data_IF_715798935283
#
_entry.id   IF_715798935283
#
_cell.length_a   1.000
_cell.length_b   1.000
_cell.length_c   1.000
_cell.angle_alpha   90.00
_cell.angle_beta   90.00
_cell.angle_gamma   90.00
#
_symmetry.space_group_name_H-M   'P 1'
#
loop_
_entity.id
_entity.type
_entity.pdbx_description
1 polymer ?
#
# COMPACT_ATOMS: atom_id res chain seq x y z
N UNK A 1 10.09 -30.47 7.42
CA UNK A 1 8.64 -30.64 7.02
C UNK A 1 7.95 -29.11 7.08
N UNK A 2 7.71 -28.58 5.83
CA UNK A 2 6.59 -27.51 5.77
C UNK A 2 5.33 -27.94 5.89
N UNK A 3 4.54 -27.39 7.35
CA UNK A 3 3.08 -28.27 8.04
C UNK A 3 1.95 -27.56 7.20
N UNK A 4 2.60 -26.78 6.67
CA UNK A 4 1.08 -26.00 6.08
C UNK A 4 0.71 -27.36 4.80
N UNK A 5 1.18 -28.08 3.82
CA UNK A 5 0.73 -28.62 3.26
C UNK A 5 -0.29 -29.60 3.80
N UNK A 6 -0.37 -29.97 5.29
CA UNK A 6 -0.71 -31.55 5.67
C UNK A 6 -1.43 -31.26 6.35
N UNK A 7 -2.62 -29.70 6.49
CA UNK A 7 -3.66 -30.15 7.17
C UNK A 7 -4.75 -31.43 7.01
N UNK A 8 -5.36 -31.89 7.97
CA UNK A 8 -6.10 -32.86 7.73
C UNK A 8 -7.34 -32.58 7.11
N UNK A 9 -7.63 -31.74 6.70
CA UNK A 9 -9.06 -31.41 5.72
C UNK A 9 -8.48 -30.77 4.46
N UNK A 10 -7.21 -30.89 3.90
CA UNK A 10 -6.76 -30.68 2.62
C UNK A 10 -8.16 -30.72 1.54
N UNK A 11 -8.00 -30.21 0.44
CA UNK A 11 -9.23 -30.41 -0.66
C UNK A 11 -8.03 -31.68 -1.23
N UNK A 12 -9.11 -32.62 -1.73
CA UNK A 12 -8.59 -33.45 -2.46
C UNK A 12 -9.53 -34.17 -3.83
N UNK A 13 -10.63 -33.46 -3.66
CA UNK A 13 -11.62 -33.03 -5.09
C UNK A 13 -12.26 -32.06 -5.19
N UNK A 14 -12.80 -31.76 -6.44
CA UNK A 14 -13.22 -30.63 -6.65
C UNK A 14 -15.23 -31.16 -5.68
N UNK A 15 -15.27 -29.84 -5.39
CA UNK A 15 -16.90 -30.01 -4.77
C UNK A 15 -17.76 -28.87 -5.74
N UNK A 16 -18.80 -29.36 -5.71
CA UNK A 16 -20.55 -28.81 -6.37
C UNK A 16 -21.46 -29.01 -5.50
N UNK A 17 -22.00 -27.64 -5.66
CA UNK A 17 -23.27 -27.88 -4.71
C UNK A 17 -24.46 -28.73 -5.67
N UNK A 18 -25.06 -29.91 -4.66
CA UNK A 18 -26.09 -30.48 -5.69
C UNK A 18 -27.34 -30.68 -5.07
N UNK A 19 -28.38 -30.64 -5.78
CA UNK A 19 -29.82 -31.61 -5.11
C UNK A 19 -30.62 -32.40 -6.52
N UNK A 20 -30.95 -33.24 -5.76
CA UNK A 20 -30.97 -34.29 -6.70
C UNK A 20 -30.29 -34.53 -8.16
N UNK A 21 -29.15 -34.90 -8.04
CA UNK A 21 -27.94 -34.90 -8.58
C UNK A 21 -27.31 -34.07 -9.82
N UNK A 22 -27.89 -33.15 -9.75
CA UNK A 22 -27.22 -32.00 -10.59
C UNK A 22 -27.11 -30.56 -9.76
N UNK A 23 -26.38 -29.51 -10.84
CA UNK A 23 -26.16 -28.32 -9.93
C UNK A 23 -27.42 -27.83 -9.23
N UNK A 24 -27.11 -27.03 -8.35
CA UNK A 24 -28.34 -26.58 -7.24
C UNK A 24 -27.48 -25.13 -6.72
N UNK A 25 -27.78 -24.28 -6.38
CA UNK A 25 -27.43 -23.16 -6.00
C UNK A 25 -27.51 -23.21 -4.87
N UNK A 26 -28.95 -23.93 -4.07
CA UNK A 26 -29.17 -23.76 -2.73
C UNK A 26 -28.68 -25.23 -2.29
N UNK A 27 -27.55 -26.35 -2.99
CA UNK A 27 -27.63 -27.41 -2.56
C UNK A 27 -26.52 -27.46 -1.59
N UNK A 28 -26.29 -28.81 -0.99
CA UNK A 28 -24.84 -29.38 -0.35
C UNK A 28 -23.48 -29.64 -1.55
N UNK A 29 -22.44 -28.91 -0.62
CA UNK A 29 -21.48 -29.82 -1.60
C UNK A 29 -21.62 -31.52 -1.48
N UNK A 30 -21.27 -31.80 -2.51
CA UNK A 30 -20.79 -33.30 -3.11
C UNK A 30 -19.67 -33.18 -3.76
N UNK A 31 -18.61 -34.36 -3.74
CA UNK A 31 -18.00 -34.85 -4.71
C UNK A 31 -18.28 -34.58 -5.82
N UNK A 32 -17.39 -34.42 -6.72
CA UNK A 32 -17.49 -34.85 -8.54
C UNK A 32 -16.13 -34.87 -8.88
N UNK A 33 -15.93 -35.44 -10.20
CA UNK A 33 -15.16 -35.69 -11.02
C UNK A 33 -14.77 -33.93 -11.38
N UNK A 34 -13.37 -34.20 -11.65
CA UNK A 34 -12.83 -32.93 -12.63
C UNK A 34 -13.25 -32.13 -13.39
N UNK A 35 -13.65 -33.05 -14.85
CA UNK A 35 -14.77 -33.19 -15.98
C UNK A 35 -15.84 -32.63 -15.63
N UNK A 36 -16.71 -32.85 -14.89
CA UNK A 36 -18.20 -32.86 -14.32
C UNK A 36 -17.87 -31.32 -14.12
N UNK A 37 -16.92 -31.12 -12.70
CA UNK A 37 -16.85 -29.76 -12.61
C UNK A 37 -16.43 -28.73 -13.49
N UNK A 38 -15.73 -29.07 -14.82
CA UNK A 38 -15.35 -28.15 -16.13
C UNK A 38 -16.97 -28.15 -16.34
N UNK A 39 -17.44 -29.34 -17.26
CA UNK A 39 -18.22 -29.14 -17.48
C UNK A 39 -19.47 -27.73 -17.42
N UNK A 40 -20.09 -28.11 -15.99
CA UNK A 40 -20.42 -27.27 -15.40
C UNK A 40 -20.46 -25.44 -15.35
N UNK A 41 -18.89 -25.36 -15.50
CA UNK A 41 -17.94 -24.12 -15.79
C UNK A 41 -18.27 -23.41 -16.87
N UNK A 42 -17.79 -24.08 -17.88
CA UNK A 42 -18.05 -24.09 -18.95
C UNK A 42 -19.20 -23.85 -19.72
N UNK A 43 -19.94 -24.64 -19.13
CA UNK A 43 -21.72 -24.42 -19.50
C UNK A 43 -22.29 -23.11 -19.24
N UNK A 44 -22.02 -22.53 -17.86
CA UNK A 44 -21.64 -20.93 -16.90
C UNK A 44 -21.56 -19.97 -17.15
N UNK A 45 -20.21 -20.35 -17.64
CA UNK A 45 -19.35 -19.13 -17.99
C UNK A 45 -20.11 -19.00 -20.11
N UNK A 46 -20.12 -19.96 -20.71
CA UNK A 46 -20.90 -19.73 -22.07
C UNK A 46 -22.58 -19.13 -21.85
N UNK A 47 -23.09 -19.45 -21.04
CA UNK A 47 -24.31 -19.28 -20.68
C UNK A 47 -24.43 -17.59 -20.61
N UNK A 48 -23.74 -16.99 -19.96
CA UNK A 48 -23.19 -15.52 -19.17
C UNK A 48 -23.09 -14.73 -20.38
N UNK A 49 -21.80 -15.17 -20.73
CA UNK A 49 -21.10 -14.84 -22.13
C UNK A 49 -21.94 -14.26 -23.00
N UNK A 50 -23.03 -15.28 -23.28
CA UNK A 50 -24.43 -15.15 -24.43
C UNK A 50 -25.17 -14.31 -24.18
N UNK A 51 -25.19 -13.74 -22.83
CA UNK A 51 -26.90 -13.38 -22.52
C UNK A 51 -26.09 -11.76 -21.93
N UNK A 52 -25.19 -11.72 -21.75
CA UNK A 52 -24.63 -10.74 -21.16
C UNK A 52 -23.39 -10.00 -21.26
N UNK A 53 -22.57 -10.77 -21.98
CA UNK A 53 -21.51 -10.53 -22.61
C UNK A 53 -19.89 -10.76 -21.80
N UNK A 54 -18.91 -10.06 -21.90
CA UNK A 54 -17.32 -10.15 -21.05
C UNK A 54 -17.61 -9.78 -19.58
N UNK A 55 -18.24 -8.40 -19.68
CA UNK A 55 -18.49 -7.58 -18.43
C UNK A 55 -18.90 -7.94 -17.53
N UNK A 56 -19.57 -9.31 -17.49
CA UNK A 56 -20.28 -9.94 -16.67
C UNK A 56 -19.68 -11.16 -16.09
N UNK A 57 -18.91 -11.50 -16.67
CA UNK A 57 -17.33 -12.62 -16.38
C UNK A 57 -16.15 -12.26 -15.57
N UNK A 58 -15.88 -12.49 -14.41
CA UNK A 58 -14.64 -11.86 -13.57
C UNK A 58 -14.28 -13.24 -13.02
N UNK A 59 -12.73 -13.10 -12.60
CA UNK A 59 -11.78 -13.22 -11.82
C UNK A 59 -11.26 -12.91 -10.69
N UNK A 60 -11.14 -13.36 -9.41
CA UNK A 60 -10.09 -12.43 -8.38
C UNK A 60 -9.09 -13.55 -8.03
N UNK A 61 -7.75 -13.05 -8.51
CA UNK A 61 -6.28 -13.49 -8.59
C UNK A 61 -5.63 -13.21 -7.50
N UNK A 62 -4.70 -13.68 -7.17
CA UNK A 62 -3.86 -13.44 -5.89
C UNK A 62 -2.17 -13.50 -6.54
N UNK A 63 -1.71 -12.26 -5.45
CA UNK A 63 -0.60 -11.73 -5.57
C UNK A 63 0.42 -13.26 -4.88
N UNK A 64 -0.05 -14.10 -4.53
CA UNK A 64 0.81 -15.46 -4.10
C UNK A 64 0.48 -16.58 -4.87
N UNK A 65 0.27 -16.15 -6.45
CA UNK A 65 0.11 -17.14 -7.87
C UNK A 65 1.97 -16.89 -7.82
N UNK A 66 2.24 -17.92 -8.50
CA UNK A 66 3.31 -18.02 -9.69
C UNK A 66 3.42 -17.11 -10.56
N UNK A 67 4.13 -16.84 -10.92
CA UNK A 67 4.42 -16.16 -12.32
C UNK A 67 3.42 -16.14 -13.59
N UNK A 68 3.71 -17.53 -13.50
CA UNK A 68 3.24 -18.27 -14.93
C UNK A 68 1.58 -18.31 -14.76
N UNK A 69 0.72 -18.70 -13.42
CA UNK A 69 -0.30 -18.82 -13.31
C UNK A 69 -1.20 -17.21 -13.35
N UNK A 70 -0.77 -16.30 -13.34
CA UNK A 70 -1.07 -14.75 -12.89
C UNK A 70 -0.70 -14.12 -14.74
N UNK A 71 -0.12 -15.01 -15.03
CA UNK A 71 0.21 -14.74 -16.61
C UNK A 71 -0.39 -15.26 -17.07
N UNK A 72 -0.77 -16.96 -17.26
CA UNK A 72 -2.04 -17.32 -17.76
C UNK A 72 -3.52 -16.76 -17.58
N UNK A 73 -3.80 -16.43 -16.54
CA UNK A 73 -5.01 -16.16 -16.19
C UNK A 73 -4.99 -14.54 -17.06
N UNK A 74 -4.16 -13.72 -17.04
CA UNK A 74 -4.18 -12.40 -17.29
C UNK A 74 -4.66 -12.86 -19.16
N UNK A 75 -3.88 -13.44 -19.91
CA UNK A 75 -4.05 -14.10 -21.25
C UNK A 75 -5.43 -15.03 -20.93
N UNK A 76 -6.10 -15.95 -20.28
CA UNK A 76 -7.63 -16.02 -20.55
C UNK A 76 -8.15 -14.95 -20.58
N UNK A 77 -8.40 -14.16 -19.03
CA UNK A 77 -9.80 -13.02 -19.53
C UNK A 77 -9.24 -11.70 -19.93
N UNK A 78 -8.12 -11.36 -20.62
CA UNK A 78 -8.07 -9.98 -21.13
C UNK A 78 -7.86 -10.65 -22.61
N UNK A 79 -7.23 -11.88 -22.69
CA UNK A 79 -6.97 -12.00 -24.65
C UNK A 79 -8.45 -12.99 -25.00
N UNK A 80 -8.44 -14.12 -24.33
CA UNK A 80 -9.50 -15.06 -24.21
C UNK A 80 -10.90 -14.57 -24.25
N UNK A 81 -11.35 -14.22 -22.89
CA UNK A 81 -12.58 -14.05 -22.65
C UNK A 81 -12.99 -12.21 -22.40
N UNK A 82 -11.75 -11.73 -23.16
CA UNK A 82 -11.62 -10.27 -23.70
C UNK A 82 -12.51 -9.38 -22.91
N UNK A 83 -12.41 -9.44 -21.49
CA UNK A 83 -12.76 -9.08 -19.69
C UNK A 83 -11.55 -8.62 -19.41
N UNK A 84 -11.72 -7.82 -18.83
CA UNK A 84 -10.60 -6.45 -18.18
C UNK A 84 -11.14 -7.02 -16.19
N UNK A 85 -12.35 -7.69 -16.04
CA UNK A 85 -12.47 -7.95 -14.56
C UNK A 85 -12.16 -9.45 -14.34
N UNK A 86 -10.30 -8.77 -14.65
CA UNK A 86 -9.30 -10.00 -13.17
C UNK A 86 -8.79 -8.91 -12.40
N UNK A 87 -8.84 -8.61 -11.26
CA UNK A 87 -8.21 -8.10 -9.85
C UNK A 87 -7.93 -8.98 -8.85
N UNK A 88 -6.39 -8.87 -8.05
CA UNK A 88 -6.04 -9.61 -7.14
C UNK A 88 -6.47 -9.10 -6.25
N UNK A 89 -6.05 -10.12 -4.79
CA UNK A 89 -6.04 -9.70 -3.31
C UNK A 89 -5.58 -8.56 -3.28
N UNK A 90 -4.18 -8.10 -4.22
CA UNK A 90 -2.87 -7.28 -3.86
C UNK A 90 -3.65 -6.04 -4.48
N UNK A 91 -5.07 -5.51 -4.85
CA UNK A 91 -5.60 -4.57 -4.59
C UNK A 91 -5.57 -3.97 -3.33
N UNK A 92 -5.94 -5.00 -2.07
CA UNK A 92 -6.33 -4.53 -0.76
C UNK A 92 -5.07 -4.48 -0.26
N UNK A 93 -3.80 -4.34 -1.30
CA UNK A 93 -2.43 -4.17 -0.67
C UNK A 93 -1.56 -3.24 -1.14
N UNK A 94 -0.97 -3.47 -2.49
CA UNK A 94 -0.12 -2.58 -2.99
C UNK A 94 -0.53 -1.99 -3.59
N UNK A 95 -1.80 -0.95 -4.01
CA UNK A 95 -2.50 -0.52 -5.20
C UNK A 95 -1.92 0.88 -4.91
N UNK A 96 -2.28 1.73 -3.55
CA UNK A 96 -1.89 3.16 -3.59
C UNK A 96 -0.51 3.14 -3.35
N UNK A 97 0.41 2.19 -3.11
CA UNK A 97 2.34 1.86 -3.53
C UNK A 97 2.46 2.09 -4.92
N UNK A 98 1.73 1.38 -5.60
CA UNK A 98 2.13 1.22 -7.12
C UNK A 98 1.67 2.97 -7.80
N UNK A 99 0.39 3.06 -7.63
CA UNK A 99 -0.39 4.28 -8.20
C UNK A 99 1.07 5.61 -7.38
N UNK A 100 1.45 5.82 -6.36
CA UNK A 100 2.02 6.89 -5.47
C UNK A 100 3.57 6.25 -6.69
N UNK A 101 4.69 5.61 -7.21
CA UNK A 101 5.15 5.15 -7.86
C UNK A 101 4.98 5.50 -9.49
N UNK A 102 4.20 5.11 -9.92
CA UNK A 102 3.80 5.98 -11.37
C UNK A 102 3.70 7.11 -11.67
N UNK A 103 2.82 7.82 -10.14
CA UNK A 103 2.73 9.35 -10.32
C UNK A 103 4.36 10.21 -10.15
N UNK A 104 4.89 9.49 -8.70
CA UNK A 104 6.50 10.12 -8.55
C UNK A 104 7.46 9.39 -9.86
N UNK A 105 7.56 8.80 -10.32
CA UNK A 105 8.30 7.84 -10.97
C UNK A 105 8.46 7.58 -12.38
N UNK A 106 6.95 7.05 -12.36
CA UNK A 106 6.98 6.45 -14.28
C UNK A 106 6.87 5.13 -14.24
N UNK A 107 7.38 4.43 -13.22
CA UNK A 107 8.09 3.12 -13.02
C UNK A 107 7.37 2.74 -11.66
N UNK A 108 7.22 1.55 -11.42
CA UNK A 108 6.45 0.81 -10.54
C UNK A 108 7.91 0.01 -9.59
N UNK A 109 7.88 -0.40 -8.46
CA UNK A 109 8.45 -0.88 -7.55
C UNK A 109 9.85 -0.03 -7.00
N UNK A 110 10.11 -0.38 -5.47
CA UNK A 110 11.42 0.47 -5.25
C UNK A 110 12.74 0.66 -6.06
N UNK A 111 13.18 1.44 -5.71
CA UNK A 111 14.97 1.94 -6.21
C UNK A 111 15.97 1.25 -5.44
N UNK A 112 15.43 1.23 -4.09
CA UNK A 112 16.18 0.92 -3.41
C UNK A 112 16.35 -1.00 -3.15
N UNK A 113 16.98 -1.49 -2.03
CA UNK A 113 17.63 -3.07 -2.14
C UNK A 113 17.48 -3.01 -0.11
N UNK A 114 17.45 -4.33 0.16
CA UNK A 114 17.40 -4.70 1.08
C UNK A 114 19.28 -4.70 1.52
N UNK A 115 20.07 -4.16 0.95
CA UNK A 115 21.52 -4.05 1.48
C UNK A 115 21.25 -2.22 1.99
N UNK A 116 20.77 -1.21 1.85
CA UNK A 116 20.61 -0.30 2.30
C UNK A 116 19.95 -0.52 3.97
N UNK A 117 19.94 -1.43 4.54
CA UNK A 117 19.49 -1.91 5.83
C UNK A 117 21.03 -1.85 6.61
N UNK A 118 22.03 -2.32 6.33
CA UNK A 118 23.25 -2.41 6.25
C UNK A 118 24.10 -0.89 6.29
N UNK A 119 23.81 -0.10 5.29
CA UNK A 119 24.20 1.07 5.09
C UNK A 119 23.88 1.97 5.94
N UNK A 120 22.52 2.34 6.61
CA UNK A 120 21.38 2.86 6.82
C UNK A 120 21.97 3.48 8.43
N UNK A 121 21.95 5.01 8.83
CA UNK A 121 21.86 5.83 9.58
C UNK A 121 20.84 6.00 10.70
N UNK A 122 19.31 5.96 9.86
CA UNK A 122 18.69 6.35 10.49
C UNK A 122 16.99 5.41 9.49
N UNK A 123 16.53 4.56 10.75
CA UNK A 123 15.23 3.53 9.65
C UNK A 123 13.76 4.65 10.77
N UNK A 124 13.00 5.23 9.77
CA UNK A 124 11.40 5.62 10.06
C UNK A 124 10.15 4.83 9.30
N UNK A 125 9.87 3.94 10.32
CA UNK A 125 9.02 3.05 10.09
C UNK A 125 7.33 3.96 10.10
N UNK A 126 7.01 3.99 9.35
CA UNK A 126 5.81 4.79 9.25
C UNK A 126 4.50 4.02 8.93
N UNK A 127 3.77 3.90 10.12
CA UNK A 127 2.97 2.47 10.76
C UNK A 127 3.30 1.07 10.21
N UNK A 128 4.45 0.49 10.04
CA UNK A 128 5.02 -0.97 9.70
C UNK A 128 5.37 -1.30 10.99
N UNK A 129 4.38 -2.59 11.62
CA UNK A 129 4.64 -3.68 12.23
C UNK A 129 5.84 -4.64 11.96
N UNK A 130 6.98 -3.91 11.74
CA UNK A 130 8.23 -4.98 11.09
C UNK A 130 8.50 -6.36 11.99
N UNK A 131 8.38 -6.51 13.24
CA UNK A 131 8.49 -7.52 14.47
C UNK A 131 7.59 -8.11 14.07
N UNK A 132 6.90 -8.47 13.73
CA UNK A 132 5.72 -9.23 13.55
C UNK A 132 5.33 -9.56 11.82
N UNK A 133 5.18 -9.05 11.07
CA UNK A 133 5.04 -9.11 9.55
C UNK A 133 6.17 -8.86 8.49
N UNK A 134 7.33 -8.69 8.86
CA UNK A 134 8.80 -8.64 8.47
C UNK A 134 9.61 -8.90 8.98
N UNK A 135 9.94 -9.95 9.83
CA UNK A 135 10.51 -10.64 10.70
C UNK A 135 12.13 -10.52 10.69
N UNK A 136 12.62 -10.83 9.28
CA UNK A 136 13.77 -11.22 8.97
C UNK A 136 14.31 -9.70 8.74
N UNK A 137 13.36 -8.66 7.89
CA UNK A 137 13.66 -7.49 7.68
C UNK A 137 14.23 -6.73 8.82
N UNK A 138 13.65 -6.68 9.81
CA UNK A 138 13.29 -5.94 11.15
C UNK A 138 14.16 -7.09 12.20
N UNK A 139 15.02 -8.02 11.97
CA UNK A 139 16.29 -8.81 12.48
C UNK A 139 17.40 -8.06 12.11
N UNK A 140 17.28 -7.79 10.68
CA UNK A 140 18.39 -6.56 10.32
C UNK A 140 18.42 -5.15 10.71
N UNK A 141 17.37 -4.51 10.39
CA UNK A 141 17.52 -3.81 11.38
C UNK A 141 17.57 -3.16 12.95
N UNK A 142 17.25 -4.72 13.51
CA UNK A 142 18.00 -4.92 14.97
C UNK A 142 19.43 -5.34 15.16
N UNK A 143 19.84 -5.92 14.05
CA UNK A 143 21.71 -5.74 14.21
C UNK A 143 22.29 -4.89 13.91
N UNK A 144 21.82 -4.16 12.50
CA UNK A 144 22.21 -2.47 12.38
C UNK A 144 22.13 -1.35 13.58
N UNK A 145 21.10 -1.42 14.37
CA UNK A 145 20.78 -0.47 15.33
C UNK A 145 21.62 -0.32 16.87
N UNK A 146 21.69 -2.32 16.93
CA UNK A 146 22.01 -2.59 18.06
C UNK A 146 23.85 -2.72 18.24
N UNK A 147 24.31 -2.95 16.77
CA UNK A 147 25.97 -3.12 16.49
C UNK A 147 26.42 -1.69 16.38
N UNK A 148 25.89 -0.55 15.93
CA UNK A 148 25.88 0.87 15.45
C UNK A 148 24.99 2.08 16.77
N UNK A 149 26.17 2.59 17.73
CA UNK A 149 25.20 3.30 18.46
C UNK A 149 24.66 4.44 18.08
N UNK A 150 25.40 4.71 16.86
CA UNK A 150 24.69 6.34 16.28
C UNK A 150 23.26 6.03 15.30
N UNK A 151 23.38 4.87 15.11
CA UNK A 151 22.00 4.37 14.47
C UNK A 151 20.81 4.69 15.36
N UNK A 152 19.87 5.17 14.49
CA UNK A 152 18.55 5.58 15.08
C UNK A 152 17.70 5.09 14.78
N UNK A 153 16.33 4.89 15.38
CA UNK A 153 15.14 3.84 15.11
C UNK A 153 13.98 4.70 15.35
N UNK A 154 12.94 5.26 14.36
CA UNK A 154 11.91 5.86 14.48
C UNK A 154 10.82 5.17 14.35
N UNK A 155 9.46 4.97 14.96
CA UNK A 155 8.75 3.97 14.72
C UNK A 155 7.36 4.56 15.21
N UNK A 156 6.69 5.19 14.16
CA UNK A 156 5.03 5.88 13.84
C UNK A 156 4.44 4.76 13.74
N UNK A 157 3.16 5.24 14.75
CA UNK A 157 2.02 3.74 14.88
C UNK A 157 0.43 4.73 15.55
N UNK A 158 -0.21 4.18 15.07
CA UNK A 158 -1.62 4.26 15.79
C UNK A 158 -1.85 3.58 16.91
N UNK A 159 -1.18 2.76 16.99
CA UNK A 159 -1.00 1.80 18.75
C UNK A 159 0.61 1.28 18.70
N UNK A 160 0.73 0.80 20.26
CA UNK A 160 2.04 0.12 20.76
C UNK A 160 2.15 -1.24 19.81
N UNK A 161 3.03 -1.33 19.41
CA UNK A 161 3.46 -3.06 18.82
C UNK A 161 4.94 -3.28 19.17
N UNK A 162 5.21 -4.32 19.03
CA UNK A 162 6.89 -4.86 18.90
C UNK A 162 7.45 -4.25 18.00
N UNK A 163 7.52 -3.52 17.52
CA UNK A 163 8.30 -2.64 16.74
C UNK A 163 8.83 -1.54 17.47
N UNK A 164 8.25 -0.99 18.75
CA UNK A 164 8.33 -0.07 19.63
C UNK A 164 9.20 -0.33 20.61
N UNK A 165 9.68 -1.89 20.74
CA UNK A 165 10.52 -2.24 21.67
C UNK A 165 12.01 -1.97 21.16
N UNK A 166 12.11 -1.69 20.30
CA UNK A 166 13.52 -1.30 19.29
C UNK A 166 13.75 0.31 19.51
N UNK A 167 12.77 1.39 18.83
CA UNK A 167 12.41 2.13 18.83
C UNK A 167 13.24 3.38 19.44
N UNK A 168 14.14 4.30 19.54
CA UNK A 168 14.29 5.57 19.81
C UNK A 168 13.48 6.67 19.70
N UNK A 169 12.78 6.37 18.52
CA UNK A 169 11.83 7.55 18.58
C UNK A 169 10.33 6.77 18.58
N UNK A 170 9.35 6.64 19.91
CA UNK A 170 8.53 5.71 19.92
C UNK A 170 7.41 6.80 19.55
N UNK A 171 6.23 7.16 18.36
CA UNK A 171 5.41 8.08 17.87
C UNK A 171 4.12 7.35 17.98
N UNK A 172 3.23 7.86 18.77
CA UNK A 172 1.67 7.21 19.01
C UNK A 172 0.81 8.03 18.03
N UNK A 173 0.10 8.40 16.68
CA UNK A 173 -0.45 9.46 16.11
C UNK A 173 -2.05 8.74 15.97
N UNK A 174 -2.53 9.73 15.83
CA UNK A 174 -4.14 9.80 15.46
C UNK A 174 -4.33 9.23 13.79
N UNK A 175 -4.97 8.25 13.62
CA UNK A 175 -5.28 7.89 12.44
C UNK A 175 -5.57 9.54 11.13
N UNK A 176 -4.90 8.45 10.49
CA UNK A 176 -5.21 9.68 9.03
C UNK A 176 -4.35 11.10 9.31
N UNK A 177 -3.67 10.95 10.55
CA UNK A 177 -2.97 12.40 10.88
C UNK A 177 -1.70 12.46 10.27
N UNK A 178 -1.29 11.25 9.58
CA UNK A 178 0.44 10.61 9.30
C UNK A 178 0.66 12.26 7.74
N UNK A 179 -0.37 12.19 6.78
CA UNK A 179 -0.38 13.32 6.01
C UNK A 179 0.07 14.88 6.77
N UNK A 180 -0.33 14.99 7.54
CA UNK A 180 -0.21 16.30 8.26
C UNK A 180 1.72 15.99 8.54
N UNK A 181 2.07 15.38 9.38
CA UNK A 181 3.63 14.66 9.69
C UNK A 181 4.40 14.58 8.47
N UNK A 182 4.30 14.14 7.47
CA UNK A 182 4.52 14.11 6.48
C UNK A 182 5.26 15.44 5.78
N UNK A 183 3.73 16.71 5.91
CA UNK A 183 3.99 17.72 5.13
C UNK A 183 4.68 18.95 6.41
N UNK A 184 5.05 18.38 7.96
CA UNK A 184 5.04 19.29 8.61
C UNK A 184 6.85 18.75 8.38
N UNK A 185 7.43 17.87 8.54
CA UNK A 185 8.88 17.15 8.15
C UNK A 185 8.99 18.16 6.51
N UNK A 186 8.40 18.18 5.37
CA UNK A 186 8.97 18.83 4.13
C UNK A 186 8.84 20.42 4.83
N UNK A 187 7.97 20.82 5.30
CA UNK A 187 8.17 22.72 6.07
C UNK A 187 9.25 22.41 6.53
N UNK A 188 9.63 21.83 7.59
CA UNK A 188 10.81 21.57 8.39
C UNK A 188 11.74 21.83 7.87
N UNK A 189 12.47 21.05 6.77
CA UNK A 189 13.22 20.94 5.86
C UNK A 189 13.51 22.36 5.46
N UNK A 190 12.73 22.62 4.94
CA UNK A 190 12.67 24.00 3.98
C UNK A 190 12.81 24.98 5.15
N UNK A 191 12.29 25.26 5.94
CA UNK A 191 12.34 26.62 6.88
C UNK A 191 13.52 26.35 7.34
N UNK A 192 14.45 25.44 7.48
CA UNK A 192 15.19 25.58 8.42
C UNK A 192 16.72 25.28 7.11
N UNK A 193 16.34 25.62 5.55
CA UNK A 193 17.23 25.76 4.86
C UNK A 193 18.23 24.38 4.52
N UNK A 194 17.59 23.18 4.58
CA UNK A 194 18.59 21.87 4.34
C UNK A 194 17.80 21.47 2.94
N UNK A 195 16.89 21.92 2.12
CA UNK A 195 16.85 21.25 1.03
C UNK A 195 17.98 21.04 0.06
N UNK A 196 18.33 20.41 -0.72
CA UNK A 196 19.14 19.96 -1.49
C UNK A 196 18.75 20.35 -2.64
N UNK A 197 19.49 21.52 -2.66
CA UNK A 197 19.36 22.83 -4.39
C UNK A 197 19.64 21.93 -5.51
N UNK A 198 20.32 21.33 -5.46
CA UNK A 198 21.13 21.16 -6.77
C UNK A 198 20.42 19.87 -6.86
N UNK A 199 20.27 18.70 -6.29
CA UNK A 199 19.14 17.91 -6.16
C UNK A 199 17.88 18.41 -7.27
N UNK A 200 17.07 18.90 -6.44
CA UNK A 200 15.92 19.71 -6.88
C UNK A 200 15.67 20.52 -7.75
N UNK A 201 16.95 21.10 -7.95
CA UNK A 201 16.60 21.82 -9.74
C UNK A 201 17.05 21.02 -10.73
N UNK A 202 17.45 19.60 -10.51
CA UNK A 202 18.40 19.12 -11.59
C UNK A 202 17.31 17.84 -11.74
N UNK A 203 16.35 17.08 -10.74
CA UNK A 203 15.47 16.05 -10.52
C UNK A 203 15.04 15.72 -10.54
N UNK A 204 13.72 17.19 -9.78
CA UNK A 204 12.98 17.31 -9.38
C UNK A 204 11.48 17.85 -10.45
N UNK A 205 10.10 17.83 -9.81
CA UNK A 205 9.39 18.40 -11.03
C UNK A 205 8.64 18.32 -9.70
N UNK A 206 7.51 20.32 -9.76
CA UNK A 206 6.23 20.05 -8.31
C UNK A 206 5.08 19.81 -8.98
N UNK A 207 4.54 19.51 -8.66
CA UNK A 207 2.57 19.36 -8.88
C UNK A 207 2.05 19.72 -7.67
N UNK A 208 0.73 20.38 -8.23
CA UNK A 208 -0.05 20.17 -7.29
C UNK A 208 -1.75 19.15 -7.79
N UNK A 209 -1.84 18.24 -6.46
CA UNK A 209 -2.88 17.33 -6.78
C UNK A 209 -4.25 17.87 -6.95
N UNK A 210 -5.20 17.30 -7.44
CA UNK A 210 -6.45 17.83 -6.93
C UNK A 210 -7.05 17.46 -5.34
N UNK A 211 -7.82 17.83 -5.07
CA UNK A 211 -7.94 17.91 -3.54
C UNK A 211 -9.74 17.68 -3.41
N UNK A 212 -10.13 17.23 -2.57
CA UNK A 212 -11.62 16.73 -1.86
C UNK A 212 -11.90 15.66 -3.04
N UNK A 213 -11.79 14.46 -3.25
CA UNK A 213 -11.66 13.41 -3.89
C UNK A 213 -12.44 12.33 -3.69
N UNK A 214 -13.31 12.13 -2.58
CA UNK A 214 -13.97 11.32 -1.99
C UNK A 214 -13.58 10.50 -1.15
N UNK A 215 -14.13 8.91 -1.55
CA UNK A 215 -13.58 7.70 -0.52
C UNK A 215 -13.46 6.34 -1.28
N UNK A 216 -14.04 6.61 -2.44
CA UNK A 216 -14.27 5.44 -3.29
C UNK A 216 -15.30 4.46 -2.85
N UNK A 217 -16.12 5.49 -2.59
CA UNK A 217 -17.56 4.28 -1.98
C UNK A 217 -18.71 4.06 -3.51
N UNK A 218 -19.95 3.62 -2.90
CA UNK A 218 -20.87 3.80 -4.34
C UNK A 218 -21.63 5.23 -4.45
N UNK A 219 -22.11 5.23 -5.78
CA UNK A 219 -22.27 6.88 -6.23
C UNK A 219 -23.25 7.72 -5.79
N UNK A 220 -23.80 6.71 -4.71
CA UNK A 220 -24.96 7.12 -4.30
C UNK A 220 -25.07 7.82 -2.52
N UNK A 221 -23.85 7.45 -2.14
CA UNK A 221 -23.21 7.72 -0.82
C UNK A 221 -23.37 9.00 -0.44
N UNK A 222 -23.53 9.71 0.50
CA UNK A 222 -23.49 10.81 0.92
C UNK A 222 -21.67 11.55 0.51
N UNK A 223 -20.96 11.11 0.93
CA UNK A 223 -19.48 11.58 1.14
C UNK A 223 -18.99 11.58 -0.82
N UNK A 224 -19.31 10.98 -1.29
CA UNK A 224 -19.23 11.14 -2.67
C UNK A 224 -20.16 12.10 -3.47
N UNK A 225 -21.62 12.15 -3.20
CA UNK A 225 -21.94 13.16 -3.74
C UNK A 225 -21.18 14.86 -3.18
N UNK A 226 -20.71 14.98 -1.99
CA UNK A 226 -20.32 16.08 -1.90
C UNK A 226 -18.80 15.82 -2.18
N UNK A 227 -18.33 15.32 -2.73
CA UNK A 227 -16.72 15.13 -2.97
C UNK A 227 -16.76 15.81 -4.85
N UNK A 228 -18.09 15.16 -5.43
CA UNK A 228 -18.13 15.04 -7.18
C UNK A 228 -17.81 16.53 -7.71
N UNK A 229 -17.22 17.67 -7.00
CA UNK A 229 -16.82 19.07 -7.34
C UNK A 229 -15.42 18.61 -8.21
N UNK A 230 -14.65 17.38 -7.89
CA UNK A 230 -13.80 17.41 -8.05
C UNK A 230 -13.91 16.55 -9.85
N UNK A 231 -13.57 17.29 -10.68
CA UNK A 231 -13.89 16.83 -12.25
C UNK A 231 -13.08 15.53 -12.71
N UNK A 232 -12.09 15.20 -12.31
CA UNK A 232 -11.09 13.99 -12.00
C UNK A 232 -10.38 14.26 -10.80
N UNK A 233 -10.10 12.87 -9.80
CA UNK A 233 -9.67 12.74 -8.80
C UNK A 233 -8.29 12.54 -8.82
N UNK A 234 -7.43 12.32 -10.31
CA UNK A 234 -6.73 12.02 -10.69
C UNK A 234 -5.59 12.85 -10.46
N UNK A 235 -5.94 14.41 -11.57
CA UNK A 235 -5.48 15.42 -11.84
C UNK A 235 -4.59 16.00 -10.94
N UNK A 236 -3.30 16.28 -11.52
CA UNK A 236 -2.10 17.14 -11.33
C UNK A 236 -1.75 17.76 -12.51
N UNK A 237 -1.64 19.10 -11.68
CA UNK A 237 -1.49 20.45 -12.54
C UNK A 237 0.01 20.69 -12.02
N UNK A 238 0.95 20.61 -13.68
CA UNK A 238 2.61 21.18 -13.21
C UNK A 238 2.39 22.64 -12.18
N UNK A 239 3.18 22.66 -10.92
CA UNK A 239 4.04 23.93 -10.45
C UNK A 239 4.78 24.39 -9.86
N UNK A 240 5.54 25.30 -9.16
CA UNK A 240 6.53 25.59 -9.05
C UNK A 240 6.79 25.01 -7.31
N UNK A 241 8.36 25.18 -6.96
CA UNK A 241 8.77 24.73 -5.79
C UNK A 241 8.63 25.85 -4.82
N UNK A 242 8.14 27.23 -5.34
CA UNK A 242 8.12 28.57 -4.25
C UNK A 242 6.46 28.43 -4.01
N UNK A 243 5.36 28.01 -4.91
CA UNK A 243 4.08 27.49 -4.18
C UNK A 243 4.09 26.37 -3.88
N UNK A 244 4.83 24.95 -3.95
CA UNK A 244 5.01 24.40 -2.85
C UNK A 244 5.16 24.63 -1.66
N UNK A 245 6.03 25.27 -1.35
CA UNK A 245 6.69 25.73 -0.24
C UNK A 245 5.93 26.65 0.54
N UNK A 246 5.12 27.25 0.06
CA UNK A 246 3.73 28.44 0.34
C UNK A 246 2.49 26.64 1.10
N UNK A 247 2.52 26.02 0.46
CA UNK A 247 1.55 25.26 0.48
C UNK A 247 2.11 24.36 2.07
N UNK A 248 3.48 23.65 1.97
CA UNK A 248 3.61 23.39 3.02
C UNK A 248 4.00 24.23 4.75
N UNK A 249 3.95 25.52 4.50
CA UNK A 249 4.07 26.21 5.85
C UNK A 249 3.17 26.45 6.39
N UNK A 250 1.92 26.00 6.30
CA UNK A 250 1.05 26.07 6.96
C UNK A 250 0.49 24.96 7.68
N UNK A 251 1.84 23.42 7.77
CA UNK A 251 2.09 22.73 8.86
C UNK A 251 3.16 22.96 9.58
N UNK A 252 2.72 23.63 10.68
CA UNK A 252 3.80 24.11 11.58
C UNK A 252 3.74 22.95 12.50
N UNK A 253 4.59 23.29 12.92
CA UNK A 253 4.88 22.22 14.60
C UNK A 253 4.16 22.06 15.41
N UNK A 254 3.13 23.22 16.43
CA UNK A 254 2.53 23.31 16.86
C UNK A 254 0.87 22.63 16.68
N UNK A 255 1.16 23.28 15.06
CA UNK A 255 -0.43 22.38 14.49
C UNK A 255 -0.22 21.28 14.09
N UNK A 256 0.65 20.71 13.70
CA UNK A 256 0.67 19.46 13.26
C UNK A 256 0.73 18.32 15.02
N UNK A 257 1.31 18.78 15.47
CA UNK A 257 1.15 18.55 16.76
C UNK A 257 -0.22 18.24 17.66
N UNK A 258 -1.30 19.76 17.47
CA UNK A 258 -2.39 19.41 17.78
C UNK A 258 -3.13 18.32 17.20
N UNK A 259 -3.05 18.38 15.86
CA UNK A 259 -3.92 17.68 15.14
C UNK A 259 -3.56 16.44 15.37
N UNK A 260 -2.13 15.46 15.20
CA UNK A 260 -1.79 14.25 15.38
C UNK A 260 -2.05 13.97 16.99
N UNK A 261 -2.01 14.55 17.46
CA UNK A 261 -1.65 14.27 19.33
C UNK A 261 -0.10 13.95 19.23
N UNK A 262 0.47 14.15 18.93
CA UNK A 262 2.36 13.58 19.02
C UNK A 262 2.68 15.15 19.81
N UNK A 263 3.50 14.66 20.86
CA UNK A 263 4.41 15.20 21.49
C UNK A 263 5.53 16.38 20.75
N UNK A 264 5.49 17.65 20.65
CA UNK A 264 6.39 18.37 19.57
C UNK A 264 8.07 18.30 19.32
N UNK A 265 8.63 17.44 20.96
CA UNK A 265 9.73 17.47 20.80
C UNK A 265 10.08 16.20 20.20
N UNK A 266 9.48 15.07 20.07
CA UNK A 266 9.51 14.13 18.98
C UNK A 266 9.06 14.41 17.15
N UNK A 267 7.69 15.35 17.19
CA UNK A 267 8.28 15.79 16.02
C UNK A 267 9.41 15.90 15.36
N UNK A 268 9.84 17.13 15.65
CA UNK A 268 11.20 17.96 15.45
C UNK A 268 12.16 16.53 15.30
N UNK A 269 12.27 15.77 16.43
CA UNK A 269 13.75 14.61 16.48
C UNK A 269 13.73 13.97 15.05
N UNK A 270 12.32 13.74 14.28
CA UNK A 270 11.56 12.78 13.09
C UNK A 270 11.98 13.75 12.15
N UNK A 271 11.59 14.99 12.08
CA UNK A 271 12.04 15.89 10.92
C UNK A 271 13.54 16.14 10.80
N UNK A 272 14.12 16.45 11.87
CA UNK A 272 15.69 16.51 11.93
C UNK A 272 16.75 14.90 11.83
N UNK A 273 16.18 13.80 11.75
CA UNK A 273 16.63 12.78 10.99
C UNK A 273 16.66 12.98 9.03
N UNK A 274 15.31 13.60 8.98
CA UNK A 274 15.66 13.93 7.90
C UNK A 274 16.07 14.90 7.08
N UNK A 275 16.10 16.08 8.01
CA UNK A 275 16.49 17.55 7.62
C UNK A 275 18.54 17.12 7.49
N UNK A 276 19.35 16.34 8.33
CA UNK A 276 20.58 16.59 8.10
C UNK A 276 21.45 15.89 7.48
N UNK A 277 21.98 16.43 6.11
CA UNK A 277 22.58 16.20 4.98
C UNK A 277 23.47 14.88 4.83
N UNK A 278 23.81 14.49 6.44
CA UNK A 278 25.09 13.70 6.32
C UNK A 278 24.65 12.08 6.92
N UNK A 279 23.18 12.27 7.25
CA UNK A 279 22.48 10.82 7.64
C UNK A 279 21.68 10.35 6.54
N UNK A 280 22.01 8.87 6.47
CA UNK A 280 21.63 8.22 5.47
C UNK A 280 19.81 7.45 6.45
N UNK A 281 18.95 7.78 5.91
CA UNK A 281 17.50 7.58 5.73
C UNK A 281 16.87 6.40 5.18
N UNK A 282 16.87 5.42 5.48
CA UNK A 282 15.57 4.75 5.18
C UNK A 282 14.14 4.70 5.77
N UNK A 283 13.27 5.27 5.11
CA UNK A 283 11.50 5.10 4.96
C UNK A 283 10.88 4.01 5.03
N UNK A 284 10.15 3.16 5.81
CA UNK A 284 9.82 2.10 5.23
C UNK A 284 7.90 2.08 6.10
N UNK A 285 7.60 1.98 5.14
CA UNK A 285 5.71 1.86 5.67
C UNK A 285 5.62 0.58 4.52
N UNK A 286 4.06 0.03 5.10
CA UNK A 286 3.48 -1.49 4.50
C UNK A 286 2.01 -0.90 4.61
N UNK A 287 1.03 -1.46 5.43
CA UNK A 287 -0.28 -1.12 4.90
C UNK A 287 -0.88 0.12 5.76
N UNK A 288 -0.16 0.72 6.84
CA UNK A 288 -0.92 2.12 7.37
C UNK A 288 -0.77 2.93 6.59
N UNK A 289 0.05 3.16 5.37
CA UNK A 289 -0.22 3.78 4.16
C UNK A 289 -0.83 3.53 2.75
N UNK A 290 -1.17 2.26 2.76
CA UNK A 290 -1.55 1.86 1.88
C UNK A 290 -3.05 1.96 1.93
N UNK A 291 -3.77 1.58 3.01
CA UNK A 291 -5.30 1.43 3.11
C UNK A 291 -5.65 1.93 4.26
#
# INVERSE_FOLDING_TARGET
>A
LRKTMYGADRLTQPLLRKKGGVYAKDGDFTPVTWDEAFDVMAAKAKEVLKAKGPEAVGMFGSGQWTIWEGYAATKLMRAGFRSNNLDPNARHCMASAAYAFMRTFGMDEPMGCYDDIEATDAFVLWGSNMAEMHPILWTRIADRRLGHPHVKVAVLSTFTNRSADLADIPIVFKPGTDLAILNYIANHIITTGRVNEDFVGKHTTFVKAATDIGYGLRDDDPREVEARKAKDVTAMEPTDFETFKRFVADYTLEKVSELSGVEPGFLRELAELYADPARKVVSLWTMGFNQ
#
